data_IF_333468699111
#
_entry.id   IF_333468699111
#
_cell.length_a   1.000
_cell.length_b   1.000
_cell.length_c   1.000
_cell.angle_alpha   90.00
_cell.angle_beta   90.00
_cell.angle_gamma   90.00
#
_symmetry.space_group_name_H-M   'P 1'
#
loop_
_entity.id
_entity.type
_entity.pdbx_description
1 polymer ?
#
# COMPACT_ATOMS: atom_id res chain seq x y z
N UNK A 1 -0.75 3.57 1.68
CA UNK A 1 -0.98 4.47 0.69
C UNK A 1 -0.49 5.37 1.80
N UNK A 2 0.37 6.65 2.42
CA UNK A 2 0.98 7.81 2.73
C UNK A 2 0.54 8.77 2.59
N UNK A 3 -0.17 9.49 3.72
CA UNK A 3 -0.59 11.00 3.81
C UNK A 3 0.40 11.68 4.52
N UNK A 4 0.64 13.01 4.14
CA UNK A 4 1.67 13.92 4.39
C UNK A 4 0.38 15.20 4.65
N UNK A 5 -0.23 15.75 5.81
CA UNK A 5 -0.92 16.75 6.01
C UNK A 5 0.27 17.96 6.57
N UNK A 6 0.29 19.08 5.94
CA UNK A 6 0.93 20.57 6.52
C UNK A 6 0.29 21.57 6.41
N UNK A 7 0.30 22.68 6.91
CA UNK A 7 -1.06 23.83 7.10
C UNK A 7 -1.92 23.87 5.84
N UNK A 8 -0.92 24.50 4.59
CA UNK A 8 -1.51 24.64 3.19
C UNK A 8 -1.26 23.28 2.46
N UNK A 9 -0.52 22.29 2.43
CA UNK A 9 0.01 21.31 1.45
C UNK A 9 -0.60 19.61 2.35
N UNK A 10 -1.34 19.28 1.34
CA UNK A 10 -1.79 17.70 1.12
C UNK A 10 -1.05 16.80 0.20
N UNK A 11 -0.01 15.97 0.87
CA UNK A 11 0.78 15.47 -0.04
C UNK A 11 0.40 13.91 0.00
N UNK A 12 -0.74 13.71 -1.11
CA UNK A 12 -0.66 11.82 -1.32
C UNK A 12 0.69 11.42 -1.77
N UNK A 13 0.95 10.42 -1.71
CA UNK A 13 2.26 9.45 -2.30
C UNK A 13 2.11 7.70 -2.13
N UNK A 14 1.96 7.62 -3.35
CA UNK A 14 1.65 5.81 -3.61
C UNK A 14 3.03 5.18 -2.63
N UNK A 15 2.87 4.69 -1.47
CA UNK A 15 3.48 3.96 -1.34
C UNK A 15 4.71 3.30 -2.43
N UNK A 16 5.68 3.46 -2.57
CA UNK A 16 6.20 2.23 -3.40
C UNK A 16 7.11 1.52 -2.43
N UNK A 17 6.37 -0.09 -2.72
CA UNK A 17 7.25 -1.28 -1.99
C UNK A 17 8.79 -1.05 -2.07
N UNK A 18 9.18 -1.04 -0.81
CA UNK A 18 10.24 -1.26 -0.08
C UNK A 18 11.48 -1.82 -1.02
N UNK A 19 10.60 -2.86 -1.35
CA UNK A 19 11.46 -3.88 -2.31
C UNK A 19 11.75 -3.32 -3.59
N UNK A 20 11.00 -2.58 -4.40
CA UNK A 20 10.97 -1.76 -5.82
C UNK A 20 12.21 -0.55 -5.69
N UNK A 21 12.37 0.10 -4.33
CA UNK A 21 13.56 0.56 -4.14
C UNK A 21 14.98 -0.51 -3.85
N UNK A 22 14.97 -0.62 -2.65
CA UNK A 22 15.86 -2.32 -2.91
C UNK A 22 16.51 -3.24 -4.27
N UNK A 23 15.45 -3.09 -5.55
CA UNK A 23 15.88 -3.79 -6.30
C UNK A 23 16.70 -2.79 -7.39
N UNK A 24 15.55 -1.70 -7.55
CA UNK A 24 15.49 -0.18 -8.41
C UNK A 24 17.21 0.41 -8.10
N UNK A 25 17.40 0.31 -7.14
CA UNK A 25 18.74 0.93 -6.20
C UNK A 25 19.88 0.61 -7.31
N UNK A 26 20.22 -0.71 -6.81
CA UNK A 26 21.19 -1.52 -7.70
C UNK A 26 21.25 -1.77 -8.65
N UNK A 27 20.49 -1.37 -9.49
CA UNK A 27 20.16 -2.04 -11.18
C UNK A 27 20.44 -0.32 -11.72
N UNK A 28 19.75 0.80 -10.89
CA UNK A 28 19.74 2.42 -11.65
C UNK A 28 21.67 2.05 -11.58
N UNK A 29 22.44 1.88 -10.37
CA UNK A 29 23.88 1.99 -10.10
C UNK A 29 24.56 1.46 -11.28
N UNK A 30 24.31 -0.06 -11.31
CA UNK A 30 24.74 -0.87 -12.14
C UNK A 30 24.80 -0.52 -13.84
N UNK A 31 23.54 0.27 -14.07
CA UNK A 31 23.60 0.80 -15.26
C UNK A 31 24.18 2.56 -15.75
N UNK A 32 24.86 3.26 -14.24
CA UNK A 32 25.28 4.34 -14.57
C UNK A 32 26.97 3.89 -13.94
N UNK A 33 27.58 3.04 -13.75
CA UNK A 33 28.54 2.30 -13.59
C UNK A 33 29.21 1.94 -14.80
N UNK A 34 28.39 0.94 -15.92
CA UNK A 34 28.64 0.88 -16.87
C UNK A 34 29.03 2.02 -17.82
N UNK A 35 28.09 2.80 -17.54
CA UNK A 35 28.18 4.09 -18.84
C UNK A 35 29.05 5.23 -18.10
N UNK A 36 29.30 5.15 -17.67
CA UNK A 36 30.46 5.90 -16.50
C UNK A 36 31.83 5.73 -16.79
N UNK A 37 31.93 4.30 -16.71
CA UNK A 37 33.12 3.43 -17.38
C UNK A 37 33.54 3.44 -18.52
N UNK A 38 32.00 3.50 -19.37
CA UNK A 38 32.45 4.09 -20.66
C UNK A 38 33.07 5.14 -21.09
N UNK A 39 32.54 6.44 -20.28
CA UNK A 39 32.93 8.25 -20.22
C UNK A 39 34.35 7.84 -19.61
N UNK A 40 34.92 7.32 -18.98
CA UNK A 40 36.17 7.34 -18.48
C UNK A 40 37.33 6.25 -18.93
N UNK A 41 37.07 5.73 -20.52
CA UNK A 41 37.69 4.61 -21.14
C UNK A 41 38.34 3.41 -20.93
N UNK A 42 37.16 3.22 -19.26
CA UNK A 42 37.37 2.08 -18.69
C UNK A 42 37.55 0.80 -19.65
N UNK A 43 37.02 0.73 -21.12
CA UNK A 43 36.24 -0.57 -21.57
C UNK A 43 36.83 -0.97 -22.86
N UNK A 44 38.21 -0.82 -22.52
CA UNK A 44 39.46 -0.73 -23.86
C UNK A 44 39.31 -2.63 -23.86
N UNK A 45 39.25 -3.50 -24.88
CA UNK A 45 39.46 -4.71 -25.33
C UNK A 45 40.87 -4.68 -24.72
N UNK A 46 41.58 -6.13 -24.58
CA UNK A 46 43.06 -6.32 -24.86
C UNK A 46 43.83 -5.89 -26.16
N UNK A 47 43.06 -5.34 -27.22
CA UNK A 47 43.62 -4.85 -28.02
C UNK A 47 43.83 -3.58 -28.43
N UNK A 48 43.21 -2.83 -27.19
CA UNK A 48 43.24 -1.04 -26.77
C UNK A 48 42.02 -0.71 -27.61
N UNK A 49 40.77 -1.60 -28.45
CA UNK A 49 39.63 -1.25 -28.99
C UNK A 49 38.73 -0.80 -28.02
N UNK A 50 38.39 0.62 -27.70
CA UNK A 50 37.86 1.15 -26.99
C UNK A 50 36.19 0.13 -27.87
N UNK A 51 35.34 -0.30 -26.69
CA UNK A 51 33.96 -0.89 -26.85
C UNK A 51 33.11 0.14 -27.60
N UNK A 52 31.95 -0.30 -28.51
CA UNK A 52 31.09 0.51 -28.95
C UNK A 52 30.26 1.06 -27.98
N UNK A 53 29.85 2.29 -28.32
CA UNK A 53 29.58 3.54 -27.52
C UNK A 53 27.91 2.90 -27.97
N UNK A 54 27.52 2.51 -28.82
CA UNK A 54 26.19 1.22 -28.49
C UNK A 54 25.65 0.07 -27.98
N UNK A 55 27.10 -0.41 -27.34
CA UNK A 55 26.53 -1.83 -26.83
C UNK A 55 26.94 -1.29 -25.26
N UNK A 56 28.05 -0.20 -24.94
CA UNK A 56 27.68 0.50 -23.64
C UNK A 56 26.87 1.02 -23.28
N UNK A 57 25.97 2.12 -24.12
CA UNK A 57 25.10 2.79 -24.16
C UNK A 57 23.34 1.61 -23.81
N UNK A 58 23.78 0.59 -24.34
CA UNK A 58 22.73 -0.58 -24.54
C UNK A 58 22.81 -1.18 -23.13
N UNK A 59 23.45 -1.43 -22.85
CA UNK A 59 23.71 -2.14 -21.36
C UNK A 59 23.28 -1.50 -20.49
N UNK A 60 23.52 0.01 -20.46
CA UNK A 60 23.96 0.95 -19.53
C UNK A 60 22.16 1.42 -19.69
N UNK A 61 21.22 1.69 -20.58
CA UNK A 61 20.08 1.58 -20.53
C UNK A 61 19.03 0.41 -20.34
N UNK A 62 19.36 -0.95 -20.53
CA UNK A 62 18.93 -2.05 -20.10
C UNK A 62 18.85 -2.21 -18.65
N UNK A 63 19.86 -1.73 -17.95
CA UNK A 63 19.94 -1.59 -16.13
C UNK A 63 19.53 -0.20 -15.91
N UNK A 64 20.10 0.73 -16.26
CA UNK A 64 19.08 2.38 -15.43
C UNK A 64 17.85 2.55 -16.12
N UNK A 65 17.03 2.14 -16.92
CA UNK A 65 15.94 2.79 -17.42
C UNK A 65 14.79 1.88 -16.13
N UNK A 66 15.04 0.47 -15.91
CA UNK A 66 14.34 -0.13 -15.17
C UNK A 66 14.44 0.23 -13.57
N UNK A 67 15.89 0.38 -13.47
CA UNK A 67 16.58 0.42 -12.01
C UNK A 67 15.56 1.98 -11.72
N UNK A 68 15.53 3.22 -12.70
CA UNK A 68 15.18 3.81 -12.23
C UNK A 68 13.85 4.12 -11.58
N UNK A 69 12.73 3.73 -12.87
CA UNK A 69 11.47 3.24 -12.81
C UNK A 69 11.12 2.75 -11.39
N UNK A 70 12.17 1.68 -10.96
CA UNK A 70 11.63 0.85 -9.57
C UNK A 70 11.74 2.05 -8.28
N UNK A 71 13.48 2.44 -8.81
CA UNK A 71 13.88 3.02 -7.64
C UNK A 71 12.77 4.47 -6.97
N UNK A 72 12.38 4.87 -8.30
CA UNK A 72 11.70 6.57 -8.14
C UNK A 72 10.82 6.88 -8.73
N UNK A 73 9.80 5.93 -9.10
CA UNK A 73 8.67 5.90 -10.11
C UNK A 73 7.73 6.00 -8.84
N UNK A 74 7.64 7.04 -7.80
CA UNK A 74 6.83 7.39 -7.14
C UNK A 74 5.71 8.33 -7.93
N UNK A 75 4.46 7.78 -7.46
CA UNK A 75 3.05 8.65 -8.17
C UNK A 75 2.89 9.72 -6.72
N UNK A 76 3.23 11.22 -6.98
CA UNK A 76 3.03 12.16 -5.96
C UNK A 76 1.79 12.94 -6.35
N UNK A 77 0.77 12.85 -5.31
CA UNK A 77 -0.30 13.86 -6.13
C UNK A 77 -0.56 14.83 -4.45
N UNK A 78 -0.58 16.06 -4.77
CA UNK A 78 -0.09 17.46 -4.23
C UNK A 78 -1.35 18.23 -4.14
N UNK A 79 -2.12 18.46 -3.27
CA UNK A 79 -2.87 19.38 -3.67
C UNK A 79 -2.47 20.64 -2.37
N UNK A 80 -2.26 21.82 -2.76
CA UNK A 80 -1.57 23.12 -2.34
C UNK A 80 -2.62 23.81 -2.55
N UNK A 81 -3.38 24.47 -1.07
CA UNK A 81 -4.19 25.27 -0.94
C UNK A 81 -3.10 26.90 -1.22
N UNK A 82 -2.52 27.22 -0.86
CA UNK A 82 -1.50 28.31 -0.91
C UNK A 82 -1.24 29.01 -2.14
N UNK A 83 -0.96 27.91 -3.26
CA UNK A 83 -0.80 28.26 -4.43
C UNK A 83 -2.04 27.73 -5.45
N UNK A 84 -3.19 27.52 -4.69
CA UNK A 84 -4.43 27.16 -5.27
C UNK A 84 -4.18 25.77 -6.60
N UNK A 85 -3.18 25.24 -6.43
CA UNK A 85 -3.16 23.85 -7.72
C UNK A 85 -3.37 22.66 -6.84
N UNK A 86 -3.88 21.99 -8.03
CA UNK A 86 -3.77 20.16 -7.65
C UNK A 86 -2.67 19.82 -8.74
N UNK A 87 -1.75 19.00 -8.22
CA UNK A 87 -0.89 18.73 -9.03
C UNK A 87 -0.62 16.91 -8.45
N UNK A 88 -0.59 16.56 -10.01
CA UNK A 88 0.07 14.60 -9.84
C UNK A 88 1.66 15.19 -10.42
N UNK A 89 2.59 14.34 -9.80
CA UNK A 89 3.67 14.57 -10.37
C UNK A 89 4.85 13.08 -10.04
N UNK A 90 5.37 12.62 -11.22
CA UNK A 90 6.14 11.55 -11.22
C UNK A 90 7.37 11.25 -10.95
N UNK A 91 7.65 11.58 -9.62
CA UNK A 91 9.09 10.94 -8.86
C UNK A 91 10.04 11.99 -8.88
N UNK A 92 10.47 11.89 -8.55
CA UNK A 92 12.26 12.91 -8.10
C UNK A 92 13.19 13.50 -9.40
N UNK A 93 12.48 11.85 -10.74
CA UNK A 93 13.76 12.33 -11.56
C UNK A 93 13.13 13.31 -13.20
N UNK A 94 11.71 13.48 -13.45
CA UNK A 94 10.78 14.06 -13.77
C UNK A 94 10.23 15.49 -13.62
N UNK A 95 10.84 16.31 -13.02
CA UNK A 95 9.96 17.55 -13.47
C UNK A 95 9.33 17.64 -14.55
N UNK A 96 9.56 17.17 -15.80
CA UNK A 96 8.97 17.42 -17.02
C UNK A 96 7.39 16.63 -17.32
N UNK A 97 7.31 15.78 -16.26
CA UNK A 97 5.92 15.01 -16.58
C UNK A 97 5.43 15.34 -14.91
N UNK A 98 5.09 16.72 -15.04
CA UNK A 98 4.05 17.29 -13.98
C UNK A 98 2.71 17.57 -14.67
N UNK A 99 1.60 17.22 -14.40
CA UNK A 99 0.18 17.49 -14.55
C UNK A 99 -0.17 18.88 -13.21
N UNK A 100 -0.49 19.83 -13.78
CA UNK A 100 -0.67 20.89 -12.32
C UNK A 100 -2.27 21.56 -13.30
N UNK A 101 -3.03 21.16 -12.34
CA UNK A 101 -4.25 22.20 -12.53
C UNK A 101 -5.04 23.16 -11.64
N UNK A 102 -5.04 24.32 -11.71
CA UNK A 102 -5.60 25.27 -10.85
C UNK A 102 -6.62 24.97 -10.20
N UNK A 103 -7.33 24.87 -8.44
CA UNK A 103 -7.95 24.44 -7.70
C UNK A 103 -9.63 24.98 -8.19
N UNK A 104 -9.36 26.29 -8.67
CA UNK A 104 -10.09 27.41 -8.94
C UNK A 104 -11.21 26.53 -10.37
N UNK A 105 -10.60 25.95 -10.93
CA UNK A 105 -11.20 25.13 -11.81
C UNK A 105 -11.22 23.28 -11.88
N UNK A 106 -11.66 23.36 -10.63
CA UNK A 106 -12.25 21.81 -9.94
C UNK A 106 -13.20 22.07 -9.05
N UNK A 107 -13.99 21.08 -9.69
CA UNK A 107 -15.71 21.47 -8.90
C UNK A 107 -16.04 20.30 -7.86
N UNK A 108 -15.05 19.47 -8.23
CA UNK A 108 -15.67 18.44 -7.46
C UNK A 108 -14.16 17.26 -6.85
N UNK A 109 -14.48 16.49 -6.17
CA UNK A 109 -13.25 15.36 -5.53
C UNK A 109 -14.37 14.11 -5.25
N UNK A 110 -14.21 13.71 -7.12
CA UNK A 110 -14.69 11.60 -7.33
C UNK A 110 -14.03 10.86 -6.64
N UNK A 111 -14.87 10.26 -6.01
CA UNK A 111 -14.24 8.54 -6.41
C UNK A 111 -14.55 7.87 -7.37
N UNK A 112 -13.82 7.53 -7.83
CA UNK A 112 -13.63 6.71 -9.05
C UNK A 112 -13.30 5.48 -9.31
N UNK A 113 -14.29 4.73 -9.85
CA UNK A 113 -13.40 3.10 -9.88
C UNK A 113 -12.97 2.91 -11.19
N UNK A 114 -11.83 2.27 -11.19
CA UNK A 114 -10.91 2.38 -12.49
C UNK A 114 -10.82 0.81 -12.48
N UNK A 115 -11.84 -0.27 -13.05
CA UNK A 115 -11.23 -1.40 -14.04
C UNK A 115 -10.74 -1.43 -14.52
N UNK A 116 -9.42 -2.57 -14.51
CA UNK A 116 -8.30 -2.92 -15.16
C UNK A 116 -8.89 -4.26 -15.65
N UNK A 117 -8.39 -4.68 -16.74
CA UNK A 117 -8.70 -5.96 -17.20
C UNK A 117 -7.48 -6.37 -17.65
N UNK A 118 -6.83 -7.61 -17.51
CA UNK A 118 -5.65 -7.88 -18.28
C UNK A 118 -5.70 -9.63 -18.25
N UNK A 119 -5.52 -10.01 -19.38
CA UNK A 119 -5.55 -11.70 -19.75
C UNK A 119 -6.85 -12.34 -19.24
N UNK A 120 -7.77 -11.76 -19.36
CA UNK A 120 -9.40 -12.49 -18.88
C UNK A 120 -9.37 -12.08 -17.75
N UNK A 121 -8.67 -11.41 -16.77
CA UNK A 121 -8.88 -10.58 -14.68
C UNK A 121 -9.28 -9.41 -15.19
N UNK A 122 -10.83 -9.33 -14.54
CA UNK A 122 -10.88 -7.92 -14.20
C UNK A 122 -10.74 -7.33 -12.50
N UNK A 123 -9.73 -6.73 -12.10
CA UNK A 123 -9.55 -5.91 -11.06
C UNK A 123 -9.97 -4.14 -11.23
N UNK A 124 -11.16 -4.93 -9.41
CA UNK A 124 -11.52 -3.38 -9.64
C UNK A 124 -10.94 -2.50 -8.38
N UNK A 125 -10.34 -1.33 -8.92
CA UNK A 125 -9.13 -0.40 -7.99
C UNK A 125 -9.78 0.82 -7.71
N UNK A 126 -9.29 1.50 -6.90
CA UNK A 126 -10.37 2.66 -6.25
C UNK A 126 -9.42 3.77 -6.35
N UNK A 127 -9.94 4.70 -6.66
CA UNK A 127 -9.09 6.10 -6.80
C UNK A 127 -9.41 7.60 -6.91
N UNK A 128 -9.16 8.30 -6.11
CA UNK A 128 -9.50 9.95 -5.46
C UNK A 128 -9.01 10.79 -7.10
N UNK A 129 -9.98 11.48 -7.35
CA UNK A 129 -9.94 12.28 -8.51
C UNK A 129 -10.50 13.16 -8.69
N UNK A 130 -9.83 14.55 -8.83
CA UNK A 130 -10.03 15.64 -8.45
C UNK A 130 -10.73 16.51 -9.94
N UNK A 131 -12.03 16.49 -10.57
CA UNK A 131 -12.27 17.09 -11.26
C UNK A 131 -12.89 18.35 -11.87
N UNK A 132 -12.88 18.40 -12.67
CA UNK A 132 -13.96 19.87 -13.25
C UNK A 132 -13.32 20.73 -14.55
N UNK A 133 -13.97 21.77 -14.82
CA UNK A 133 -13.58 22.09 -16.87
C UNK A 133 -12.05 22.63 -17.13
N UNK A 134 -11.24 22.51 -15.73
CA UNK A 134 -9.55 22.66 -16.00
C UNK A 134 -9.25 21.74 -16.47
N UNK A 135 -10.04 20.41 -16.47
CA UNK A 135 -9.23 19.32 -16.30
C UNK A 135 -9.53 17.92 -15.47
N UNK A 136 -9.05 17.15 -15.28
CA UNK A 136 -8.55 16.17 -13.80
C UNK A 136 -7.44 15.45 -13.65
N UNK A 137 -7.31 15.48 -12.36
CA UNK A 137 -5.74 14.85 -11.56
C UNK A 137 -6.34 13.12 -10.65
N UNK A 138 -5.87 12.66 -11.06
CA UNK A 138 -6.59 11.22 -10.39
C UNK A 138 -4.97 10.73 -9.48
N UNK A 139 -5.75 10.64 -8.02
CA UNK A 139 -4.55 9.98 -7.57
C UNK A 139 -4.00 9.09 -7.63
N UNK A 140 -3.01 8.24 -7.06
CA UNK A 140 -2.84 6.42 -7.02
C UNK A 140 -3.93 5.50 -6.97
N UNK A 141 -3.96 4.48 -7.21
CA UNK A 141 -4.95 3.86 -6.75
C UNK A 141 -5.22 2.94 -5.88
N UNK A 142 -5.79 2.61 -4.46
CA UNK A 142 -5.78 1.85 -3.52
C UNK A 142 -7.01 1.15 -3.84
N UNK A 143 -6.90 -0.52 -3.39
CA UNK A 143 -7.33 -1.95 -3.21
C UNK A 143 -8.62 -1.41 -2.77
N UNK A 144 -8.56 -1.02 -1.36
CA UNK A 144 -9.98 -1.04 -0.27
C UNK A 144 -11.19 0.24 -0.39
N UNK A 145 -12.31 -0.08 -1.07
CA UNK A 145 -13.01 1.16 -1.09
C UNK A 145 -13.21 1.88 0.03
N UNK A 146 -12.80 1.36 1.47
CA UNK A 146 -13.01 2.16 2.55
C UNK A 146 -11.86 3.28 2.86
N UNK A 147 -10.57 2.63 2.06
CA UNK A 147 -9.18 3.15 2.73
C UNK A 147 -9.74 4.37 1.63
N UNK A 148 -9.99 4.34 0.62
CA UNK A 148 -10.48 5.14 -0.77
C UNK A 148 -10.96 6.21 -0.54
N UNK A 149 -12.68 5.96 0.80
CA UNK A 149 -12.83 6.78 0.79
C UNK A 149 -13.09 7.40 1.66
N UNK A 150 -12.21 7.50 2.79
CA UNK A 150 -11.29 8.13 3.76
C UNK A 150 -10.33 9.27 3.14
N UNK A 151 -10.10 8.97 2.35
CA UNK A 151 -8.83 9.84 1.29
C UNK A 151 -9.33 10.79 1.18
N UNK A 152 -10.22 10.43 -0.06
CA UNK A 152 -11.06 11.28 -0.93
C UNK A 152 -11.91 12.36 0.21
N UNK A 153 -12.66 12.02 1.60
CA UNK A 153 -13.02 13.13 2.29
C UNK A 153 -12.20 13.89 2.87
N UNK A 154 -10.92 12.93 3.31
CA UNK A 154 -9.81 14.03 3.58
C UNK A 154 -9.60 15.34 2.36
N UNK A 155 -9.38 14.43 1.06
CA UNK A 155 -9.27 15.63 0.31
C UNK A 155 -9.95 16.36 -0.08
N UNK A 156 -11.43 16.04 0.22
CA UNK A 156 -12.48 17.00 0.11
C UNK A 156 -12.43 18.18 0.88
N UNK A 157 -12.30 18.05 2.43
CA UNK A 157 -12.18 18.58 3.22
C UNK A 157 -11.08 19.62 3.06
N UNK A 158 -10.25 19.01 2.72
CA UNK A 158 -9.29 19.82 2.55
C UNK A 158 -8.82 20.57 1.44
N UNK A 159 -9.77 20.54 0.11
CA UNK A 159 -9.84 21.39 -1.26
C UNK A 159 -11.16 22.14 -1.32
N UNK A 160 -11.52 22.03 0.20
CA UNK A 160 -12.77 23.06 0.53
C UNK A 160 -13.76 23.08 -0.95
N UNK A 161 -13.54 21.22 -1.39
CA UNK A 161 -15.15 20.57 -2.48
C UNK A 161 -15.97 19.71 -2.19
N UNK A 162 -16.79 19.64 -2.90
CA UNK A 162 -17.58 18.71 -2.44
C UNK A 162 -17.18 17.35 -3.13
N UNK A 163 -17.61 16.07 -2.23
CA UNK A 163 -17.20 14.76 -2.91
C UNK A 163 -18.55 13.96 -3.37
N UNK A 164 -17.86 13.90 -4.16
CA UNK A 164 -18.60 12.44 -5.27
C UNK A 164 -18.19 11.25 -5.19
N UNK A 165 -19.42 10.61 -4.40
CA UNK A 165 -19.30 8.80 -4.56
C UNK A 165 -20.27 8.08 -5.54
N UNK A 166 -19.19 7.72 -6.49
CA UNK A 166 -19.28 7.10 -7.73
C UNK A 166 -20.29 5.96 -7.36
N UNK A 167 -19.67 5.01 -5.86
CA UNK A 167 -20.40 4.29 -5.56
C UNK A 167 -21.85 4.32 -4.98
N UNK A 168 -22.26 5.22 -4.54
CA UNK A 168 -23.54 5.60 -4.10
C UNK A 168 -24.32 6.59 -5.02
N UNK A 169 -23.65 6.67 -5.58
CA UNK A 169 -24.34 8.26 -6.43
C UNK A 169 -24.64 9.54 -6.03
N UNK A 170 -23.98 9.27 -4.30
CA UNK A 170 -24.13 10.72 -3.67
C UNK A 170 -23.64 11.89 -3.98
N UNK A 171 -24.00 13.03 -3.65
CA UNK A 171 -23.01 14.22 -3.97
C UNK A 171 -23.02 14.79 -2.31
N UNK A 172 -21.83 14.76 -1.67
CA UNK A 172 -21.69 15.84 -0.21
C UNK A 172 -21.28 16.88 -0.70
N UNK A 173 -22.01 17.82 -0.13
CA UNK A 173 -21.21 19.23 0.39
C UNK A 173 -20.12 19.33 1.21
N UNK A 174 -18.82 20.01 1.06
CA UNK A 174 -17.93 19.69 2.42
C UNK A 174 -18.21 20.43 3.49
N UNK A 175 -19.48 21.68 3.16
CA UNK A 175 -19.91 21.36 5.12
C UNK A 175 -20.69 20.31 5.81
N UNK A 176 -20.80 19.24 5.15
CA UNK A 176 -21.32 17.91 5.86
C UNK A 176 -20.17 17.00 6.39
N UNK A 177 -19.46 17.54 5.14
CA UNK A 177 -17.75 16.38 5.15
C UNK A 177 -17.09 17.34 6.30
N UNK A 178 -17.04 18.38 7.15
CA UNK A 178 -16.36 18.96 7.95
C UNK A 178 -17.07 19.45 9.09
N UNK A 179 -18.41 18.63 9.16
CA UNK A 179 -19.24 18.27 10.52
C UNK A 179 -18.60 17.94 11.52
N UNK A 180 -18.81 18.06 12.59
CA UNK A 180 -18.26 17.89 14.24
C UNK A 180 -18.36 16.74 14.40
N UNK A 181 -17.38 16.10 14.66
CA UNK A 181 -17.24 14.27 14.77
C UNK A 181 -18.06 13.93 16.03
N UNK A 182 -18.53 14.42 16.53
CA UNK A 182 -19.30 14.58 17.61
C UNK A 182 -21.04 14.39 17.11
N UNK A 183 -21.03 15.59 15.75
CA UNK A 183 -22.66 15.66 15.94
C UNK A 183 -22.72 14.39 14.66
N UNK A 184 -22.12 13.89 13.94
CA UNK A 184 -21.86 12.49 13.47
C UNK A 184 -22.02 11.71 14.29
N UNK A 185 -21.61 11.11 15.30
CA UNK A 185 -21.61 10.15 16.57
C UNK A 185 -23.30 10.24 16.73
N UNK A 186 -23.20 11.71 16.92
CA UNK A 186 -24.96 12.08 17.24
C UNK A 186 -26.16 11.41 16.29
N UNK A 187 -26.05 12.03 15.13
CA UNK A 187 -26.51 11.14 13.74
C UNK A 187 -26.40 10.01 13.62
N UNK A 188 -25.36 9.21 13.46
CA UNK A 188 -25.10 7.73 13.30
C UNK A 188 -25.77 6.91 14.76
N UNK A 189 -25.58 7.35 15.93
CA UNK A 189 -26.75 6.59 16.89
C UNK A 189 -28.07 6.47 16.65
N UNK A 190 -28.89 7.41 15.93
CA UNK A 190 -29.91 7.40 15.46
C UNK A 190 -30.53 6.85 14.10
N UNK A 191 -29.26 6.20 13.23
CA UNK A 191 -29.82 5.25 12.20
C UNK A 191 -28.44 4.05 12.27
N UNK A 192 -28.70 3.07 12.67
CA UNK A 192 -27.48 1.35 12.71
C UNK A 192 -28.04 1.41 10.98
N UNK A 193 -27.84 1.89 9.71
CA UNK A 193 -27.57 1.15 8.60
C UNK A 193 -26.83 0.20 8.58
N UNK A 194 -27.32 -1.27 8.81
CA UNK A 194 -26.97 -2.68 9.08
C UNK A 194 -26.78 -2.74 6.88
N UNK A 195 -25.65 -2.53 6.87
CA UNK A 195 -24.80 -2.42 4.91
C UNK A 195 -25.27 -4.01 5.14
N UNK A 196 -25.10 -4.04 3.77
CA UNK A 196 -25.30 -5.13 2.81
C UNK A 196 -23.89 -6.22 3.37
N UNK A 197 -24.09 -7.91 3.51
CA UNK A 197 -22.98 -7.87 4.00
C UNK A 197 -21.73 -7.84 2.33
N UNK A 198 -20.59 -7.62 2.79
CA UNK A 198 -19.72 -8.06 2.16
C UNK A 198 -19.77 -9.24 0.79
N UNK A 199 -19.70 -8.80 -0.37
CA UNK A 199 -19.52 -9.38 -1.68
C UNK A 199 -18.66 -11.47 -1.34
N UNK A 200 -19.08 -12.60 -1.36
CA UNK A 200 -18.22 -13.39 -1.03
C UNK A 200 -18.43 -14.67 0.47
N UNK A 201 -19.17 -13.49 1.20
CA UNK A 201 -19.76 -14.06 2.55
C UNK A 201 -20.88 -14.52 2.64
N UNK A 202 -21.36 -15.67 2.42
CA UNK A 202 -23.02 -16.37 2.50
C UNK A 202 -22.91 -16.69 3.77
N UNK A 203 -23.63 -16.43 4.90
CA UNK A 203 -24.30 -17.14 6.33
C UNK A 203 -25.22 -17.39 6.11
N UNK A 204 -25.32 -18.86 5.99
CA UNK A 204 -26.26 -19.59 6.47
C UNK A 204 -26.94 -20.09 8.05
N UNK A 205 -27.98 -19.97 8.57
CA UNK A 205 -28.12 -20.01 9.41
C UNK A 205 -29.11 -21.42 9.77
N UNK A 206 -28.31 -22.40 10.44
CA UNK A 206 -28.95 -24.00 10.28
C UNK A 206 -28.45 -24.17 11.99
N UNK A 207 -29.77 -24.07 12.43
CA UNK A 207 -30.07 -24.78 13.96
C UNK A 207 -30.02 -23.73 14.86
N UNK A 208 -29.70 -22.74 14.73
CA UNK A 208 -29.37 -21.45 16.00
C UNK A 208 -27.97 -21.07 15.45
N UNK A 209 -27.03 -21.66 14.68
CA UNK A 209 -25.93 -21.57 14.71
C UNK A 209 -25.40 -21.38 13.40
N UNK A 210 -24.39 -19.59 13.13
CA UNK A 210 -24.43 -18.62 12.08
C UNK A 210 -23.07 -19.61 11.59
N UNK A 211 -23.53 -20.67 10.61
CA UNK A 211 -22.61 -21.13 9.59
C UNK A 211 -21.68 -19.79 8.64
N UNK A 212 -21.01 -19.14 8.52
CA UNK A 212 -20.31 -18.00 7.75
C UNK A 212 -18.94 -18.98 6.78
N UNK A 213 -19.72 -19.38 5.97
CA UNK A 213 -19.18 -19.92 4.92
C UNK A 213 -18.40 -19.12 4.18
N UNK A 214 -16.94 -18.92 4.42
CA UNK A 214 -16.12 -18.49 3.33
C UNK A 214 -15.84 -18.65 2.60
N UNK A 215 -16.29 -18.49 1.43
CA UNK A 215 -16.19 -19.56 0.01
C UNK A 215 -14.28 -19.07 -0.39
N UNK A 216 -13.47 -19.96 -0.43
CA UNK A 216 -11.79 -19.63 -0.19
C UNK A 216 -11.83 -18.56 -1.20
N UNK A 217 -11.39 -17.69 -1.23
CA UNK A 217 -10.59 -16.61 -2.06
C UNK A 217 -10.36 -17.07 -3.83
N UNK A 218 -10.83 -17.59 -4.25
CA UNK A 218 -10.30 -18.53 -5.40
C UNK A 218 -8.99 -18.19 -5.76
N UNK A 219 -7.89 -18.79 -5.36
CA UNK A 219 -6.96 -17.71 -5.87
C UNK A 219 -6.81 -17.93 -7.72
N UNK A 220 -7.25 -16.91 -8.33
CA UNK A 220 -7.73 -16.43 -9.55
C UNK A 220 -6.86 -17.56 -10.38
N UNK A 221 -7.09 -18.14 -11.23
CA UNK A 221 -6.43 -19.05 -12.16
C UNK A 221 -4.96 -18.16 -12.57
N UNK A 222 -5.27 -16.93 -13.30
CA UNK A 222 -3.94 -15.60 -13.48
C UNK A 222 -3.10 -15.63 -12.48
N UNK A 223 -3.48 -15.92 -11.13
CA UNK A 223 -2.59 -15.71 -9.98
C UNK A 223 -1.77 -17.56 -10.13
N UNK A 224 -2.37 -18.30 -10.24
CA UNK A 224 -1.68 -19.53 -10.15
C UNK A 224 -0.96 -19.52 -11.61
N UNK A 225 -1.49 -19.13 -13.11
CA UNK A 225 -0.58 -18.90 -14.33
C UNK A 225 0.55 -18.54 -13.90
N UNK A 226 0.32 -16.85 -13.60
CA UNK A 226 1.64 -16.13 -13.40
C UNK A 226 2.61 -17.00 -12.63
N UNK A 227 2.20 -17.48 -11.29
CA UNK A 227 3.07 -18.29 -10.50
C UNK A 227 3.67 -19.28 -11.35
N UNK A 228 3.26 -20.34 -11.81
CA UNK A 228 3.54 -21.56 -12.92
C UNK A 228 3.99 -20.91 -13.86
N UNK A 229 4.04 -19.42 -14.56
CA UNK A 229 4.93 -18.98 -15.49
C UNK A 229 5.90 -18.14 -14.85
N UNK A 230 5.99 -17.81 -13.78
CA UNK A 230 7.25 -17.33 -13.38
C UNK A 230 8.41 -18.47 -13.21
N UNK A 231 7.67 -19.19 -12.72
CA UNK A 231 9.03 -20.42 -12.26
C UNK A 231 8.99 -20.93 -13.34
N UNK A 232 8.30 -21.52 -14.38
CA UNK A 232 8.38 -22.20 -15.48
C UNK A 232 9.66 -21.12 -16.64
N UNK A 233 9.31 -19.75 -16.37
CA UNK A 233 10.20 -19.25 -17.04
C UNK A 233 11.87 -19.35 -16.59
N UNK A 234 11.40 -18.81 -15.43
CA UNK A 234 12.89 -19.18 -14.57
C UNK A 234 13.44 -20.51 -14.52
N UNK A 235 12.65 -21.69 -14.95
CA UNK A 235 13.32 -23.14 -15.46
C UNK A 235 13.77 -22.83 -17.00
N UNK A 236 13.22 -22.54 -17.39
CA UNK A 236 13.01 -22.74 -18.62
C UNK A 236 14.48 -22.01 -19.32
N UNK A 237 14.56 -20.62 -18.98
CA UNK A 237 15.90 -19.14 -19.07
C UNK A 237 16.47 -19.39 -18.22
N UNK A 238 15.92 -19.73 -17.51
CA UNK A 238 17.38 -19.30 -16.28
C UNK A 238 18.20 -20.31 -16.04
N UNK A 239 17.47 -21.75 -16.10
CA UNK A 239 18.95 -22.60 -16.00
C UNK A 239 19.72 -22.84 -16.70
N UNK A 240 19.23 -22.83 -18.19
CA UNK A 240 19.74 -22.66 -18.69
C UNK A 240 21.24 -21.70 -18.97
N UNK A 241 20.71 -20.32 -19.12
CA UNK A 241 21.32 -19.32 -18.32
C UNK A 241 22.44 -19.60 -17.18
N UNK A 242 21.66 -20.19 -16.24
CA UNK A 242 22.87 -20.41 -14.92
C UNK A 242 23.73 -21.33 -15.25
N UNK A 243 23.79 -22.28 -16.10
CA UNK A 243 24.65 -23.12 -17.00
C UNK A 243 25.71 -22.60 -17.34
N UNK A 244 25.03 -21.60 -18.91
CA UNK A 244 26.36 -20.70 -19.29
C UNK A 244 27.03 -20.25 -18.61
N UNK A 245 26.37 -19.55 -17.59
CA UNK A 245 27.23 -18.62 -16.95
C UNK A 245 27.75 -19.51 -15.75
N UNK A 246 28.27 -20.52 -14.98
CA UNK A 246 28.17 -21.38 -14.44
C UNK A 246 29.93 -21.94 -15.75
N UNK A 247 28.87 -22.27 -16.52
CA UNK A 247 31.05 -23.02 -17.30
C UNK A 247 31.48 -22.26 -18.00
N UNK A 248 31.32 -20.83 -18.33
CA UNK A 248 32.21 -19.39 -18.46
C UNK A 248 33.20 -19.33 -17.22
N UNK A 249 32.12 -19.67 -16.21
CA UNK A 249 33.32 -19.02 -14.92
C UNK A 249 34.41 -20.01 -14.39
N UNK A 250 34.16 -21.34 -14.78
CA UNK A 250 34.59 -22.67 -14.63
C UNK A 250 35.11 -23.18 -15.65
N UNK A 251 35.07 -22.36 -17.03
CA UNK A 251 36.57 -22.08 -17.84
C UNK A 251 37.61 -21.47 -17.75
N UNK A 252 38.73 -22.31 -18.25
CA UNK A 252 40.35 -21.49 -17.78
C UNK A 252 40.19 -20.75 -18.75
N UNK A 253 40.01 -20.61 -19.87
CA UNK A 253 40.51 -19.96 -21.05
C UNK A 253 39.17 -18.80 -21.28
N UNK A 254 38.31 -18.26 -19.99
CA UNK A 254 37.43 -17.46 -20.63
C UNK A 254 37.91 -16.24 -20.33
N UNK A 255 37.69 -15.36 -20.93
CA UNK A 255 37.93 -13.55 -21.01
C UNK A 255 37.44 -13.23 -19.52
N UNK A 256 37.98 -12.31 -18.90
CA UNK A 256 37.93 -11.68 -17.47
C UNK A 256 37.19 -11.13 -17.56
N UNK A 257 36.44 -10.11 -18.79
CA UNK A 257 35.26 -9.85 -19.09
C UNK A 257 34.08 -10.24 -19.03
N UNK A 258 33.72 -11.62 -19.24
CA UNK A 258 33.02 -12.59 -19.41
C UNK A 258 32.81 -12.59 -17.75
N UNK A 259 33.48 -13.68 -17.00
CA UNK A 259 33.58 -13.42 -15.55
C UNK A 259 32.88 -12.28 -15.07
N UNK A 260 32.92 -11.22 -14.91
CA UNK A 260 32.69 -9.78 -14.50
C UNK A 260 30.85 -10.01 -15.06
N UNK A 261 30.72 -10.54 -16.21
CA UNK A 261 29.65 -10.07 -16.74
C UNK A 261 28.58 -11.57 -15.89
N UNK A 262 29.23 -12.54 -15.78
CA UNK A 262 28.83 -13.47 -15.38
C UNK A 262 28.36 -13.54 -13.55
N UNK A 263 28.63 -12.58 -13.01
CA UNK A 263 28.33 -12.06 -11.53
C UNK A 263 26.94 -11.82 -11.60
N UNK A 264 26.99 -10.72 -12.15
CA UNK A 264 25.55 -9.77 -12.21
C UNK A 264 23.93 -10.65 -12.95
N UNK A 265 24.57 -11.39 -13.77
CA UNK A 265 23.53 -13.00 -13.89
C UNK A 265 23.42 -13.63 -13.09
N UNK A 266 24.24 -13.73 -12.10
CA UNK A 266 23.60 -14.95 -10.98
C UNK A 266 23.48 -14.42 -10.17
N UNK A 267 23.49 -12.99 -9.66
CA UNK A 267 22.68 -12.29 -8.33
C UNK A 267 20.95 -12.01 -9.04
N UNK A 268 21.06 -11.97 -10.43
CA UNK A 268 19.42 -11.54 -11.05
C UNK A 268 18.70 -13.35 -10.77
N UNK A 269 19.47 -14.27 -10.89
CA UNK A 269 18.88 -15.27 -11.13
C UNK A 269 18.74 -15.77 -9.22
N UNK A 270 19.73 -15.72 -8.21
CA UNK A 270 19.30 -15.57 -6.63
C UNK A 270 17.81 -14.77 -6.33
N UNK A 271 18.11 -13.68 -7.05
CA UNK A 271 16.50 -12.63 -6.90
C UNK A 271 15.67 -13.50 -6.75
N UNK A 272 15.87 -13.66 -8.70
CA UNK A 272 14.48 -14.58 -9.17
C UNK A 272 13.90 -15.90 -8.49
N UNK A 273 15.38 -16.75 -7.66
CA UNK A 273 14.32 -17.62 -6.84
C UNK A 273 14.07 -17.40 -5.43
N UNK A 274 14.50 -16.50 -4.70
CA UNK A 274 13.91 -16.09 -3.36
C UNK A 274 12.58 -15.08 -3.72
N UNK A 275 12.58 -14.26 -5.04
CA UNK A 275 11.20 -14.02 -5.32
C UNK A 275 10.30 -14.80 -5.76
N UNK A 276 10.29 -15.89 -6.31
CA UNK A 276 9.41 -16.98 -6.08
C UNK A 276 9.67 -17.48 -4.81
N UNK A 277 10.35 -18.13 -4.23
CA UNK A 277 9.88 -18.84 -2.69
C UNK A 277 8.91 -17.95 -1.93
N UNK A 278 8.85 -16.43 -1.79
CA UNK A 278 8.56 -15.67 -1.06
C UNK A 278 6.93 -15.79 -1.37
N UNK A 279 6.70 -15.79 -2.92
CA UNK A 279 5.57 -16.07 -3.28
C UNK A 279 4.61 -17.56 -3.50
N UNK A 280 5.38 -18.29 -3.44
CA UNK A 280 4.94 -19.84 -3.05
C UNK A 280 4.66 -19.72 -1.07
N UNK A 281 5.54 -18.91 -0.52
CA UNK A 281 5.49 -18.97 1.01
C UNK A 281 4.39 -18.28 1.25
N UNK A 282 3.61 -17.24 0.59
CA UNK A 282 2.74 -16.55 0.75
C UNK A 282 1.46 -17.44 0.47
N UNK A 283 1.38 -18.23 -0.44
CA UNK A 283 0.41 -18.78 -0.99
C UNK A 283 0.23 -19.56 -0.08
N UNK A 284 1.19 -20.69 0.25
CA UNK A 284 0.78 -21.82 1.20
C UNK A 284 0.28 -21.11 2.81
N UNK A 285 0.53 -19.89 2.95
CA UNK A 285 -0.23 -19.23 3.86
C UNK A 285 -1.80 -19.49 3.87
N UNK A 286 -1.90 -18.80 2.64
CA UNK A 286 -3.55 -18.46 2.28
C UNK A 286 -4.27 -19.92 1.81
N UNK A 287 -3.02 -20.43 1.47
CA UNK A 287 -4.05 -22.07 1.53
C UNK A 287 -4.37 -22.98 2.71
N UNK A 288 -3.37 -22.57 4.16
CA UNK A 288 -3.41 -23.18 5.41
C UNK A 288 -4.42 -22.63 6.41
N UNK A 289 -5.02 -21.44 5.58
CA UNK A 289 -6.07 -20.46 6.64
C UNK A 289 -7.41 -21.15 6.15
N UNK A 290 -7.52 -22.13 5.81
CA UNK A 290 -8.93 -22.93 5.81
C UNK A 290 -9.38 -23.42 6.99
N UNK A 291 -9.78 -22.76 7.43
CA UNK A 291 -10.28 -22.46 9.08
C UNK A 291 -11.77 -22.53 9.28
N UNK A 292 -12.34 -23.75 9.46
CA UNK A 292 -14.06 -23.95 9.41
C UNK A 292 -13.92 -23.14 11.00
N UNK A 293 -14.34 -22.12 11.21
CA UNK A 293 -14.94 -21.45 12.21
C UNK A 293 -16.43 -21.62 12.54
N UNK A 294 -16.88 -22.48 13.60
CA UNK A 294 -17.93 -22.98 13.89
C UNK A 294 -18.28 -22.22 14.87
N UNK A 295 -18.71 -21.42 15.25
CA UNK A 295 -19.21 -20.27 16.26
C UNK A 295 -20.55 -20.54 16.77
N UNK A 296 -20.36 -21.47 17.97
CA UNK A 296 -21.63 -21.18 18.87
C UNK A 296 -22.44 -20.03 19.66
N UNK A 297 -23.74 -19.94 19.63
CA UNK A 297 -24.25 -19.07 19.61
C UNK A 297 -23.72 -17.70 20.94
N UNK A 298 -23.24 -18.67 21.74
CA UNK A 298 -22.94 -18.00 22.96
C UNK A 298 -21.54 -17.31 22.58
N UNK A 299 -21.02 -17.88 21.86
CA UNK A 299 -19.61 -17.17 21.34
C UNK A 299 -20.01 -16.32 20.30
N UNK A 300 -21.26 -16.14 19.74
CA UNK A 300 -21.53 -14.99 18.58
C UNK A 300 -22.08 -13.79 19.73
N UNK A 301 -22.58 -13.91 20.54
CA UNK A 301 -23.13 -12.71 21.49
C UNK A 301 -21.79 -12.48 22.19
N UNK A 302 -20.96 -12.96 22.63
CA UNK A 302 -19.91 -12.73 23.58
C UNK A 302 -19.23 -11.77 22.47
N UNK A 303 -18.91 -12.51 20.92
CA UNK A 303 -17.62 -11.53 19.97
C UNK A 303 -18.32 -10.67 19.71
N UNK A 304 -19.44 -10.58 19.61
CA UNK A 304 -20.61 -8.68 19.27
C UNK A 304 -20.45 -7.83 20.25
N UNK A 305 -20.45 -8.52 21.53
CA UNK A 305 -20.61 -7.66 22.48
C UNK A 305 -18.53 -7.73 22.98
N UNK A 306 -17.45 -8.31 22.12
CA UNK A 306 -16.98 -7.87 22.25
C UNK A 306 -15.89 -6.97 20.96
N UNK A 307 -16.43 -7.06 20.19
CA UNK A 307 -16.51 -6.60 19.20
C UNK A 307 -16.93 -5.21 18.95
N UNK A 308 -18.37 -4.83 19.91
CA UNK A 308 -18.71 -4.03 20.06
C UNK A 308 -18.16 -2.65 20.95
N UNK A 309 -17.42 -3.37 22.19
CA UNK A 309 -16.22 -2.69 22.86
C UNK A 309 -14.77 -2.80 22.44
N UNK A 310 -14.61 -3.68 21.95
CA UNK A 310 -13.33 -3.48 20.93
C UNK A 310 -13.55 -2.44 19.70
N UNK A 311 -14.04 -2.48 19.33
CA UNK A 311 -14.28 -1.56 17.94
C UNK A 311 -14.19 -0.16 18.49
N UNK A 312 -15.27 -0.22 19.90
CA UNK A 312 -15.37 1.70 20.21
C UNK A 312 -13.97 0.83 20.93
N UNK A 313 -13.16 1.07 21.66
CA UNK A 313 -11.68 0.77 22.06
C UNK A 313 -11.20 1.47 20.85
N UNK A 314 -11.16 0.69 19.69
CA UNK A 314 -9.68 0.53 18.69
C UNK A 314 -9.93 1.86 17.72
N UNK A 315 -11.46 2.02 17.85
CA UNK A 315 -12.16 3.57 17.15
C UNK A 315 -11.75 4.48 17.92
N UNK A 316 -11.71 4.79 19.31
CA UNK A 316 -10.76 5.38 20.35
C UNK A 316 -9.46 5.18 19.97
N UNK A 317 -8.53 4.55 19.93
CA UNK A 317 -7.51 4.62 19.95
C UNK A 317 -6.35 4.86 18.88
N UNK A 318 -7.03 4.75 17.84
CA UNK A 318 -6.67 5.27 16.27
C UNK A 318 -6.92 6.75 16.44
N UNK A 319 -8.10 7.08 16.42
CA UNK A 319 -8.57 8.66 16.62
C UNK A 319 -7.76 9.15 18.14
N UNK A 320 -7.41 8.94 19.15
CA UNK A 320 -6.75 9.40 20.37
C UNK A 320 -5.31 9.74 19.64
N UNK A 321 -4.76 8.46 18.88
CA UNK A 321 -3.93 8.70 18.31
C UNK A 321 -3.38 9.97 17.11
N UNK A 322 -4.39 10.35 16.46
CA UNK A 322 -4.61 11.39 15.50
C UNK A 322 -4.54 12.41 16.29
N UNK A 323 -5.46 12.58 17.39
CA UNK A 323 -5.48 13.70 18.61
C UNK A 323 -4.32 13.94 19.26
N UNK A 324 -3.34 13.37 19.83
CA UNK A 324 -2.07 12.96 20.34
C UNK A 324 -1.21 14.34 19.52
N UNK A 325 -1.18 14.14 18.60
CA UNK A 325 -0.24 14.39 17.81
C UNK A 325 -0.57 16.14 17.17
N UNK A 326 -1.85 16.81 17.60
CA UNK A 326 -2.21 17.66 17.28
C UNK A 326 -2.64 19.08 18.37
N UNK A 327 -2.68 18.47 19.77
CA UNK A 327 -3.08 18.81 21.28
C UNK A 327 -2.04 18.23 22.23
N UNK A 328 -0.85 18.95 22.52
CA UNK A 328 -0.02 18.35 23.90
C UNK A 328 -0.97 18.90 25.58
N UNK A 329 -1.44 17.89 25.92
CA UNK A 329 -2.21 19.16 27.05
C UNK A 329 -3.46 17.50 27.72
N UNK A 330 -3.05 17.22 28.41
CA UNK A 330 -3.75 16.34 29.77
C UNK A 330 -5.30 15.66 29.26
N UNK A 331 -5.40 14.30 29.20
CA UNK A 331 -7.11 13.85 29.36
C UNK A 331 -6.98 13.26 30.84
N UNK A 332 -8.23 14.01 31.70
CA UNK A 332 -8.63 13.48 32.35
C UNK A 332 -9.72 12.46 31.88
N UNK A 333 -8.98 11.34 32.75
CA UNK A 333 -10.15 10.18 32.12
C UNK A 333 -11.40 9.74 33.01
N UNK A 334 -12.30 9.50 32.88
CA UNK A 334 -13.62 9.51 34.10
C UNK A 334 -13.15 7.99 34.49
N UNK A 335 -13.53 8.39 35.54
CA UNK A 335 -13.38 6.48 36.46
C UNK A 335 -13.94 5.61 36.32
N UNK A 336 -15.12 5.36 35.42
CA UNK A 336 -15.22 4.11 34.63
C UNK A 336 -14.49 3.80 33.81
N UNK A 337 -13.47 4.70 32.75
CA UNK A 337 -12.87 4.23 31.49
C UNK A 337 -11.52 4.22 32.30
N UNK A 338 -10.79 4.12 33.83
CA UNK A 338 -9.57 3.72 34.44
C UNK A 338 -9.28 2.23 34.56
N UNK A 339 -11.36 1.54 35.39
CA UNK A 339 -11.45 0.20 35.56
C UNK A 339 -11.24 -0.53 34.21
N UNK A 340 -11.45 -0.37 33.00
CA UNK A 340 -12.12 -0.82 31.47
C UNK A 340 -10.27 -0.99 31.27
N UNK A 341 -9.71 -0.17 31.63
CA UNK A 341 -8.36 -0.40 30.91
C UNK A 341 -7.06 -1.32 31.58
N UNK A 342 -7.56 -1.38 32.85
CA UNK A 342 -6.95 -2.22 33.54
C UNK A 342 -7.25 -3.88 32.98
N UNK A 343 -7.98 -4.26 32.69
CA UNK A 343 -8.81 -5.59 32.27
C UNK A 343 -7.40 -6.11 30.77
N UNK A 344 -7.43 -5.12 30.05
CA UNK A 344 -6.30 -5.33 28.92
C UNK A 344 -4.96 -5.14 29.02
N UNK A 345 -4.40 -4.46 30.15
CA UNK A 345 -3.26 -4.54 29.92
C UNK A 345 -2.34 -5.36 30.78
N UNK A 346 -1.05 -6.13 30.39
CA UNK A 346 -0.17 -7.12 31.20
C UNK A 346 -0.40 -7.31 32.97
N UNK A 347 0.20 -8.27 33.50
CA UNK A 347 0.23 -8.27 34.74
C UNK A 347 0.48 -7.14 35.75
N UNK A 348 1.81 -6.92 35.46
CA UNK A 348 2.82 -5.81 36.06
C UNK A 348 1.74 -4.28 35.92
N UNK A 349 1.25 -3.47 34.75
CA UNK A 349 0.66 -2.85 34.48
C UNK A 349 -0.83 -2.67 35.08
N UNK A 350 -1.73 -3.44 35.16
CA UNK A 350 -2.86 -4.43 35.93
C UNK A 350 -2.47 -3.83 37.90
N UNK A 351 -1.46 -4.45 38.25
CA UNK A 351 -1.25 -4.32 39.69
C UNK A 351 -0.52 -2.86 39.83
N UNK A 352 0.01 -2.27 39.03
CA UNK A 352 0.21 -1.44 38.83
C UNK A 352 -0.68 0.10 39.34
N UNK A 353 -1.61 -0.07 38.70
CA UNK A 353 -2.82 0.11 38.06
C UNK A 353 -3.93 0.34 39.44
N UNK A 354 -3.77 -0.59 40.46
CA UNK A 354 -4.61 -0.98 40.82
C UNK A 354 -4.21 -0.73 42.60
N UNK A 355 -2.77 -0.49 42.60
CA UNK A 355 -2.03 0.04 43.83
C UNK A 355 -2.61 1.17 43.98
N UNK A 356 -2.13 1.69 42.88
CA UNK A 356 -2.66 3.75 42.61
C UNK A 356 -4.00 3.88 42.86
N UNK A 357 -4.80 3.21 42.85
CA UNK A 357 -6.61 3.03 42.71
C UNK A 357 -6.83 2.64 44.57
N UNK A 358 -6.18 2.17 45.13
CA UNK A 358 -6.38 1.43 46.22
C UNK A 358 -5.73 2.84 47.31
N UNK A 359 -4.24 3.39 46.73
CA UNK A 359 -3.95 4.48 47.96
C UNK A 359 -5.17 5.52 47.40
N UNK A 360 -5.75 6.18 46.54
CA UNK A 360 -7.04 7.53 46.45
C UNK A 360 -8.02 6.82 46.95
N UNK A 361 -8.17 5.83 47.50
CA UNK A 361 -9.77 5.10 48.32
C UNK A 361 -9.41 5.30 49.85
N UNK A 362 -7.78 5.17 50.11
CA UNK A 362 -7.83 4.87 51.27
C UNK A 362 -7.68 6.96 52.45
N UNK A 363 -7.78 8.03 51.30
CA UNK A 363 -7.38 9.10 51.24
C UNK A 363 -8.53 9.58 51.52
N UNK A 364 -9.71 8.82 51.56
CA UNK A 364 -11.36 9.29 51.79
C UNK A 364 -12.05 8.40 52.34
#
# INVERSE_FOLDING_TARGET
MKIKTQKNKLILSSEINWWSRLIGIPFLLLGLLVFGSWLNGGMTDESGRQSSFGMALLIAAMFGLPGLGLGFGQIKFIVDRQAGTATRWLGAFFPFWKNSVPLSKLDKVALVTVRRSREGHSYTNYAVELSGPGGKVTSSSVSSPHECRRLARRVAVFAELPLHDTLKEITTPYTELSGNLRERLKHDRDKPESGPPPEGVSADKVGGTLKIRLEPCGLSFGKKFMFYAQIGGLALVGLPLLVTVLAALMADSAEPGLRLLALPWLLILVFLAFSASRVHLKTKREAECEEEIELSQSELVWKQTWRSQTLRKSFLVEDIQDLESDWGGLLVLSESDSVAMAAGAGRETREWLLSRLKGHLTER
#
